data_IF_067069513403
#
_entry.id   IF_067069513403
#
_cell.length_a   1.000
_cell.length_b   1.000
_cell.length_c   1.000
_cell.angle_alpha   90.00
_cell.angle_beta   90.00
_cell.angle_gamma   90.00
#
_symmetry.space_group_name_H-M   'P 1'
#
loop_
_entity.id
_entity.type
_entity.pdbx_description
1 polymer ?
#
# COMPACT_ATOMS: atom_id res chain seq x y z
N UNK A 1 -18.59 0.98 -36.24
CA UNK A 1 -18.71 0.60 -34.96
C UNK A 1 -17.42 0.67 -34.90
N UNK A 2 -17.50 1.50 -33.15
CA UNK A 2 -15.71 1.32 -32.53
C UNK A 2 -15.55 0.12 -32.10
N UNK A 3 -14.71 -0.56 -32.23
CA UNK A 3 -14.52 -2.18 -31.78
C UNK A 3 -13.30 -1.83 -30.60
N UNK A 4 -13.25 -1.95 -29.59
CA UNK A 4 -13.33 -1.94 -28.16
C UNK A 4 -12.08 -3.31 -27.92
N UNK A 5 -10.68 -3.05 -28.35
CA UNK A 5 -10.05 -4.66 -28.05
C UNK A 5 -9.65 -4.11 -26.76
N UNK A 6 -9.09 -5.26 -26.02
CA UNK A 6 -8.51 -5.08 -24.38
C UNK A 6 -7.21 -5.06 -24.91
N UNK A 7 -6.27 -4.19 -24.16
CA UNK A 7 -4.57 -4.07 -23.81
C UNK A 7 -3.90 -5.65 -23.92
N UNK A 8 -3.01 -5.49 -24.76
CA UNK A 8 -1.73 -6.64 -24.80
C UNK A 8 -1.76 -6.92 -23.10
N UNK A 9 -1.81 -8.86 -22.66
CA UNK A 9 -1.83 -9.13 -21.44
C UNK A 9 -2.64 -8.44 -20.47
N UNK A 10 -3.69 -7.67 -20.83
CA UNK A 10 -4.95 -7.81 -19.95
C UNK A 10 -5.91 -8.64 -19.71
N UNK A 11 -5.80 -10.03 -20.26
CA UNK A 11 -6.47 -10.84 -19.94
C UNK A 11 -5.64 -12.18 -18.79
N UNK A 12 -6.18 -12.34 -17.65
CA UNK A 12 -5.87 -13.78 -17.13
C UNK A 12 -5.87 -15.39 -17.62
N UNK A 13 -4.67 -15.73 -17.62
CA UNK A 13 -4.55 -17.27 -17.67
C UNK A 13 -4.98 -18.09 -16.61
N UNK A 14 -5.19 -19.51 -16.94
CA UNK A 14 -4.96 -20.34 -15.80
C UNK A 14 -3.52 -20.77 -16.15
N UNK A 15 -3.11 -20.41 -15.04
CA UNK A 15 -1.38 -20.99 -14.71
C UNK A 15 -0.96 -22.30 -14.05
N UNK A 16 -0.32 -22.96 -13.76
CA UNK A 16 0.04 -24.13 -13.17
C UNK A 16 -0.70 -24.58 -12.15
N UNK A 17 -1.20 -25.81 -11.94
CA UNK A 17 -1.75 -26.26 -10.94
C UNK A 17 -0.43 -27.37 -10.10
N UNK A 18 0.16 -27.14 -8.94
CA UNK A 18 1.22 -28.10 -8.03
C UNK A 18 0.75 -28.99 -7.77
N UNK A 19 1.91 -29.96 -7.42
CA UNK A 19 1.63 -31.41 -6.50
C UNK A 19 0.99 -30.89 -5.49
N UNK A 20 -0.38 -31.95 -4.80
CA UNK A 20 -0.43 -31.91 -2.86
C UNK A 20 0.93 -32.37 -2.56
N UNK A 21 1.47 -31.72 -1.14
CA UNK A 21 2.33 -32.43 -0.53
C UNK A 21 1.93 -34.05 -0.17
N UNK A 22 2.72 -34.50 0.00
CA UNK A 22 2.39 -36.13 0.01
C UNK A 22 2.15 -36.48 1.90
N UNK A 23 1.06 -37.03 2.41
CA UNK A 23 0.68 -37.13 3.28
C UNK A 23 -0.14 -36.08 4.29
N UNK A 24 0.12 -35.18 3.32
CA UNK A 24 -0.95 -33.72 4.11
C UNK A 24 -2.60 -34.53 4.52
N UNK A 25 -2.82 -33.91 5.78
CA UNK A 25 -3.76 -33.98 6.33
C UNK A 25 -4.83 -32.28 6.40
N UNK A 26 -3.77 -31.63 6.21
CA UNK A 26 -4.42 -30.15 6.80
C UNK A 26 -4.19 -29.15 5.36
N UNK A 27 -4.73 -29.44 4.19
CA UNK A 27 -4.75 -28.75 3.20
C UNK A 27 -5.06 -27.59 2.98
N UNK A 28 -3.88 -26.18 2.77
CA UNK A 28 -5.02 -25.41 2.39
C UNK A 28 -4.52 -24.52 0.49
N UNK A 29 -5.61 -24.45 -0.36
CA UNK A 29 -5.04 -24.23 -1.45
C UNK A 29 -4.96 -22.06 -1.68
N UNK A 30 -4.23 -21.93 -2.55
CA UNK A 30 -3.54 -20.60 -2.85
C UNK A 30 -3.78 -21.08 -4.18
N UNK A 31 -4.03 -19.68 -5.21
CA UNK A 31 -4.19 -18.81 -6.19
C UNK A 31 -3.48 -18.03 -5.93
N UNK A 32 -2.45 -17.84 -6.55
CA UNK A 32 -1.75 -16.70 -6.65
C UNK A 32 -1.46 -16.24 -8.00
N UNK A 33 -1.16 -14.67 -8.19
CA UNK A 33 -0.94 -14.35 -9.59
C UNK A 33 0.54 -14.24 -9.51
N UNK A 34 0.50 -14.55 -11.65
CA UNK A 34 2.21 -15.01 -11.86
C UNK A 34 1.96 -13.84 -13.16
N UNK A 35 3.18 -13.37 -13.05
CA UNK A 35 3.44 -12.58 -14.11
C UNK A 35 5.12 -12.37 -14.47
N UNK A 36 5.40 -12.70 -15.53
CA UNK A 36 6.88 -12.50 -15.90
C UNK A 36 7.40 -11.49 -17.19
N UNK A 37 7.91 -10.53 -17.26
CA UNK A 37 7.97 -9.55 -18.05
C UNK A 37 9.01 -9.41 -19.21
N UNK A 38 9.53 -11.05 -19.22
CA UNK A 38 10.24 -11.66 -20.09
C UNK A 38 10.23 -12.18 -20.86
N UNK A 39 8.91 -12.92 -20.80
CA UNK A 39 8.29 -14.35 -21.53
C UNK A 39 7.13 -13.58 -22.52
N UNK A 40 6.74 -12.10 -22.09
CA UNK A 40 5.56 -11.64 -23.08
C UNK A 40 4.16 -11.72 -23.08
N UNK A 41 3.99 -12.85 -21.72
CA UNK A 41 2.78 -14.02 -21.82
C UNK A 41 1.77 -13.07 -21.32
N UNK A 42 0.15 -13.21 -21.17
CA UNK A 42 -0.44 -12.65 -20.34
C UNK A 42 -0.37 -13.57 -19.08
N UNK A 43 -0.54 -12.58 -17.64
CA UNK A 43 -0.21 -13.30 -16.65
C UNK A 43 -1.69 -14.53 -16.31
N UNK A 44 -0.96 -14.77 -15.54
CA UNK A 44 -1.51 -16.58 -14.87
C UNK A 44 -2.02 -16.41 -13.44
N UNK A 45 -2.86 -17.42 -13.73
CA UNK A 45 -2.77 -17.56 -11.71
C UNK A 45 -2.72 -19.03 -11.47
N UNK A 46 -1.23 -19.23 -10.61
CA UNK A 46 -0.98 -20.89 -10.64
C UNK A 46 -1.96 -21.27 -8.95
N UNK A 47 -1.80 -22.33 -8.74
CA UNK A 47 -2.50 -23.22 -8.05
C UNK A 47 -1.56 -23.95 -7.06
N UNK A 48 -1.59 -23.49 -6.08
CA UNK A 48 -0.53 -24.23 -4.67
C UNK A 48 -1.11 -25.03 -3.56
N UNK A 49 -0.80 -25.92 -2.86
CA UNK A 49 -0.66 -26.63 -1.71
C UNK A 49 -0.14 -26.47 -1.16
N UNK A 50 -0.83 -26.10 0.33
CA UNK A 50 0.07 -26.21 1.52
C UNK A 50 -0.44 -26.38 2.57
N UNK A 51 0.61 -27.77 3.04
CA UNK A 51 -0.40 -28.27 4.98
C UNK A 51 0.08 -27.03 5.90
N UNK A 52 -0.72 -26.90 6.35
CA UNK A 52 -1.29 -25.86 7.36
C UNK A 52 -0.62 -26.35 8.77
N UNK A 53 -0.24 -28.02 8.65
CA UNK A 53 0.31 -28.72 9.97
C UNK A 53 1.89 -28.27 10.16
N UNK A 54 2.58 -28.19 9.05
CA UNK A 54 4.05 -27.82 8.88
C UNK A 54 3.92 -26.66 8.29
N UNK A 55 3.22 -25.70 8.81
CA UNK A 55 3.07 -24.45 7.60
C UNK A 55 3.33 -23.01 9.12
N UNK A 56 3.70 -22.04 9.13
CA UNK A 56 3.93 -20.91 10.28
C UNK A 56 1.89 -20.33 10.38
N UNK A 57 1.51 -19.63 11.15
CA UNK A 57 0.12 -18.82 11.36
C UNK A 57 -0.04 -18.19 10.17
N UNK A 58 0.45 -17.41 9.92
CA UNK A 58 0.58 -16.06 8.59
C UNK A 58 0.43 -16.47 7.08
N UNK A 59 -0.61 -15.55 6.47
CA UNK A 59 -0.23 -15.72 5.39
C UNK A 59 0.94 -15.70 4.39
N UNK A 60 2.02 -14.93 5.13
CA UNK A 60 3.31 -14.65 4.31
C UNK A 60 4.12 -15.95 4.94
N UNK A 61 4.08 -16.88 5.61
CA UNK A 61 4.48 -18.07 6.01
C UNK A 61 4.53 -19.12 5.35
N UNK A 62 3.43 -19.52 4.66
CA UNK A 62 2.75 -19.97 3.81
C UNK A 62 3.26 -19.86 1.62
N UNK A 63 3.42 -18.29 2.02
CA UNK A 63 4.18 -17.88 0.71
C UNK A 63 5.49 -17.87 0.41
N UNK A 64 5.97 -17.76 1.62
CA UNK A 64 7.72 -18.20 1.56
C UNK A 64 7.99 -19.93 1.78
N UNK A 65 6.72 -20.46 2.18
CA UNK A 65 7.02 -22.34 2.18
C UNK A 65 6.78 -22.47 0.92
N UNK A 66 5.89 -22.03 -0.01
CA UNK A 66 5.69 -22.31 -1.35
C UNK A 66 7.02 -21.77 -2.25
N UNK A 67 7.56 -20.41 -1.66
CA UNK A 67 8.38 -20.29 -2.82
C UNK A 67 9.63 -21.29 -2.19
N UNK A 68 10.32 -21.77 -0.85
CA UNK A 68 11.39 -22.96 -0.90
C UNK A 68 11.41 -23.76 -1.45
N UNK A 69 10.18 -24.36 -0.92
CA UNK A 69 9.97 -26.07 -1.41
C UNK A 69 8.89 -26.19 -2.76
N UNK A 70 8.38 -25.41 -3.08
CA UNK A 70 7.80 -25.59 -4.10
C UNK A 70 8.21 -25.04 -5.44
N UNK A 71 8.21 -23.56 -5.63
CA UNK A 71 8.11 -22.47 -6.44
C UNK A 71 9.27 -21.84 -6.46
N UNK A 72 10.86 -21.69 -6.76
CA UNK A 72 11.70 -20.66 -6.05
C UNK A 72 11.90 -19.73 -6.80
N UNK A 73 10.70 -19.86 -8.09
CA UNK A 73 10.73 -18.60 -9.04
C UNK A 73 9.67 -17.50 -8.48
N UNK A 74 8.60 -18.07 -7.63
CA UNK A 74 7.72 -17.23 -6.84
C UNK A 74 8.55 -15.41 -6.90
N UNK A 75 7.69 -14.61 -7.05
CA UNK A 75 8.59 -13.28 -6.58
C UNK A 75 7.62 -12.50 -5.85
N UNK A 76 8.21 -11.98 -5.06
CA UNK A 76 7.61 -10.94 -3.59
C UNK A 76 8.65 -10.30 -2.59
N UNK A 77 7.87 -9.12 -2.40
CA UNK A 77 9.00 -8.35 -1.34
C UNK A 77 8.31 -9.04 -0.32
N UNK A 78 9.45 -9.03 1.58
CA UNK A 78 9.30 -9.15 2.52
C UNK A 78 10.91 -8.68 2.99
N UNK A 79 10.16 -8.41 4.64
CA UNK A 79 11.13 -8.22 5.66
C UNK A 79 11.02 -8.66 7.10
N UNK A 80 10.67 -7.10 7.79
CA UNK A 80 10.12 -7.06 8.78
C UNK A 80 9.76 -8.65 9.90
N UNK A 81 8.41 -9.00 8.96
CA UNK A 81 7.68 -10.02 9.50
C UNK A 81 6.44 -9.41 11.09
N UNK A 82 6.53 -8.47 10.97
CA UNK A 82 5.81 -7.40 12.54
C UNK A 82 5.02 -6.38 12.15
N UNK A 83 4.70 -6.62 10.36
CA UNK A 83 4.04 -5.30 10.23
C UNK A 83 4.57 -3.57 10.41
N UNK A 84 5.80 -3.48 10.63
CA UNK A 84 6.56 -1.92 10.48
C UNK A 84 7.03 -2.03 9.21
N UNK A 85 7.83 -2.63 8.10
CA UNK A 85 8.35 -2.44 6.78
C UNK A 85 7.44 -2.30 5.55
N UNK A 86 6.06 -2.41 5.61
CA UNK A 86 5.11 -2.55 4.90
C UNK A 86 5.38 -3.14 3.20
N UNK A 87 6.65 -3.73 3.40
CA UNK A 87 7.32 -4.80 2.24
C UNK A 87 6.38 -5.80 1.78
N UNK A 88 5.69 -6.56 2.73
CA UNK A 88 5.18 -7.81 2.32
C UNK A 88 3.43 -7.26 1.64
N UNK A 89 2.84 -5.95 1.68
CA UNK A 89 1.64 -5.24 1.07
C UNK A 89 1.25 -6.07 0.03
N UNK A 90 0.04 -6.84 -0.29
CA UNK A 90 -0.16 -7.09 -1.49
C UNK A 90 -1.96 -7.47 -1.13
N UNK A 91 -2.37 -7.73 -1.96
CA UNK A 91 -4.22 -8.30 -2.31
C UNK A 91 -4.22 -9.43 -1.71
N UNK A 92 -4.88 -9.67 -0.78
CA UNK A 92 -5.11 -11.43 -0.43
C UNK A 92 -6.42 -11.17 -0.25
N UNK A 93 -7.62 -12.55 -0.72
CA UNK A 93 -8.90 -12.35 -0.98
C UNK A 93 -9.61 -11.07 -1.71
N UNK A 94 -9.19 -10.14 -2.37
CA UNK A 94 -10.06 -8.95 -2.25
C UNK A 94 -9.75 -7.34 -1.51
N UNK A 95 -8.73 -7.98 -0.64
CA UNK A 95 -8.54 -7.07 0.80
C UNK A 95 -6.95 -6.50 0.52
N UNK A 96 -6.57 -5.15 0.65
CA UNK A 96 -5.03 -4.80 0.35
C UNK A 96 -4.42 -4.64 1.89
N UNK A 97 -3.60 -5.64 2.00
CA UNK A 97 -2.87 -5.74 3.61
C UNK A 97 -1.85 -6.46 3.80
N UNK A 98 -1.24 -6.79 4.84
CA UNK A 98 0.26 -6.83 5.11
C UNK A 98 -0.42 -8.44 5.24
N UNK A 99 0.78 -9.34 4.55
CA UNK A 99 1.08 -10.86 4.29
C UNK A 99 1.65 -11.20 5.24
N UNK A 100 2.52 -10.70 6.62
CA UNK A 100 3.26 -10.71 7.94
C UNK A 100 2.10 -10.84 9.08
N UNK A 101 1.23 -10.05 9.19
CA UNK A 101 0.13 -9.65 9.89
C UNK A 101 -1.24 -10.31 9.45
N UNK A 102 -1.42 -10.89 8.73
CA UNK A 102 -2.71 -11.57 7.84
C UNK A 102 -2.96 -13.02 8.29
N UNK A 103 -3.62 -13.24 9.32
CA UNK A 103 -3.74 -14.83 9.75
C UNK A 103 -4.60 -15.89 8.56
N UNK A 104 -3.98 -16.59 8.58
CA UNK A 104 -4.79 -18.54 7.60
C UNK A 104 -5.68 -18.22 8.08
N UNK A 105 -6.28 -18.34 8.82
CA UNK A 105 -7.49 -18.47 9.72
C UNK A 105 -8.48 -17.19 9.33
N UNK A 106 -7.75 -16.32 9.20
CA UNK A 106 -9.18 -15.07 8.52
C UNK A 106 -9.97 -15.81 6.90
N UNK A 107 -8.60 -16.16 6.16
CA UNK A 107 -8.90 -16.85 4.86
C UNK A 107 -10.07 -18.10 5.10
N UNK A 108 -11.26 -18.21 4.42
CA UNK A 108 -12.28 -18.98 4.46
C UNK A 108 -11.82 -19.70 3.38
N UNK A 109 -12.00 -20.80 2.52
CA UNK A 109 -11.89 -21.33 1.27
C UNK A 109 -10.08 -21.56 0.67
N UNK A 110 -10.10 -21.39 -0.28
CA UNK A 110 -8.97 -21.02 -1.19
C UNK A 110 -8.56 -19.41 -0.74
N UNK A 111 -6.84 -19.09 -0.67
CA UNK A 111 -6.46 -18.01 -0.77
C UNK A 111 -5.61 -17.57 -1.61
N UNK A 112 -6.76 -16.69 -1.90
CA UNK A 112 -6.19 -15.67 -3.43
C UNK A 112 -5.65 -14.50 -3.48
N UNK A 113 -4.33 -14.77 -4.25
CA UNK A 113 -2.81 -13.54 -3.48
C UNK A 113 -2.65 -12.88 -4.95
N UNK A 114 -2.78 -11.73 -5.02
CA UNK A 114 -2.52 -10.72 -6.10
C UNK A 114 -1.37 -9.85 -5.88
N UNK A 115 -0.81 -9.11 -7.01
CA UNK A 115 0.16 -7.82 -6.05
C UNK A 115 -1.09 -6.62 -5.78
N UNK A 116 -0.53 -5.36 -5.12
CA UNK A 116 -1.28 -4.46 -4.81
C UNK A 116 -2.29 -3.92 -6.56
N UNK A 117 -3.48 -3.54 -6.56
CA UNK A 117 -4.08 -3.36 -7.63
C UNK A 117 -3.33 -2.13 -8.44
N UNK A 118 -3.94 -1.18 -9.78
CA UNK A 118 -3.75 -0.60 -10.37
C UNK A 118 -2.37 0.31 -10.49
N UNK A 119 -1.47 -0.72 -9.77
CA UNK A 119 0.24 -0.67 -10.32
C UNK A 119 0.63 -1.43 -10.96
N UNK A 120 1.62 -0.75 -11.78
CA UNK A 120 2.42 -1.33 -12.63
C UNK A 120 3.37 -2.45 -12.36
N UNK A 121 2.94 -3.96 -12.60
CA UNK A 121 4.01 -5.21 -11.93
C UNK A 121 4.93 -5.27 -12.02
N UNK A 122 6.02 -5.26 -11.96
CA UNK A 122 7.31 -5.38 -12.10
C UNK A 122 7.39 -7.19 -12.59
N UNK A 123 7.38 -7.78 -11.16
CA UNK A 123 7.14 -9.23 -11.75
C UNK A 123 5.94 -9.69 -10.63
N UNK A 124 5.54 -11.16 -11.00
CA UNK A 124 4.55 -11.82 -9.72
C UNK A 124 3.90 -10.64 -9.27
N UNK A 125 3.92 -10.95 -7.06
CA UNK A 125 3.64 -9.85 -6.37
C UNK A 125 4.07 -8.92 -5.95
N UNK A 126 5.23 -8.84 -7.31
CA UNK A 126 5.67 -7.12 -6.91
C UNK A 126 5.23 -5.70 -7.78
N UNK A 127 4.37 -4.80 -7.25
CA UNK A 127 4.19 -3.69 -7.60
C UNK A 127 5.64 -2.30 -7.67
N UNK A 128 5.35 -1.92 -9.15
CA UNK A 128 6.82 -0.83 -9.36
C UNK A 128 5.62 0.69 -8.28
N UNK A 129 6.87 0.54 -7.20
CA UNK A 129 6.02 2.06 -6.40
C UNK A 129 6.99 3.25 -6.74
N UNK A 130 7.79 3.44 -8.11
CA UNK A 130 8.14 4.45 -8.25
C UNK A 130 7.42 5.50 -8.47
N UNK A 131 6.52 5.91 -9.14
CA UNK A 131 5.97 6.98 -8.66
C UNK A 131 5.35 7.54 -7.54
N UNK A 132 4.39 6.55 -6.70
CA UNK A 132 4.41 6.70 -5.14
C UNK A 132 5.00 6.99 -5.05
N UNK A 133 6.36 6.84 -4.79
CA UNK A 133 7.55 7.58 -3.72
C UNK A 133 7.81 8.95 -4.05
N UNK A 134 7.72 9.34 -5.48
CA UNK A 134 8.09 10.61 -6.39
C UNK A 134 6.91 11.22 -5.81
N UNK A 135 5.28 10.97 -5.46
CA UNK A 135 4.41 11.89 -4.92
C UNK A 135 4.78 12.47 -3.09
N UNK A 136 5.25 11.17 -3.00
CA UNK A 136 5.69 11.60 -1.49
C UNK A 136 7.25 12.31 -1.20
N UNK A 137 7.83 12.45 -2.22
CA UNK A 137 8.54 13.14 -2.17
C UNK A 137 8.09 14.46 -2.69
N UNK A 138 7.39 14.60 -3.70
CA UNK A 138 7.07 15.61 -3.89
C UNK A 138 6.24 16.85 -2.72
N UNK A 139 5.93 16.18 -1.89
CA UNK A 139 5.26 16.79 -0.82
C UNK A 139 6.12 17.37 0.48
N UNK A 140 7.67 17.00 -0.28
CA UNK A 140 9.26 17.58 1.00
C UNK A 140 8.70 17.08 2.61
N UNK A 141 8.90 15.69 2.71
CA UNK A 141 8.27 14.89 3.73
C UNK A 141 9.74 15.03 4.70
N UNK A 142 9.99 16.35 4.87
CA UNK A 142 10.98 16.94 5.76
C UNK A 142 11.05 18.00 6.57
N UNK A 143 11.55 17.96 7.93
CA UNK A 143 11.42 20.01 8.10
C UNK A 143 11.87 20.73 7.42
N UNK A 144 10.73 21.95 7.79
CA UNK A 144 11.60 22.93 6.84
C UNK A 144 11.26 24.25 7.75
N UNK A 145 12.46 24.59 7.91
CA UNK A 145 12.60 26.01 8.63
C UNK A 145 13.52 26.92 8.43
N UNK A 146 13.39 28.14 8.45
CA UNK A 146 14.56 29.27 8.26
C UNK A 146 15.08 29.81 9.65
N UNK A 147 14.62 29.39 10.59
CA UNK A 147 15.42 29.28 12.02
C UNK A 147 16.19 28.07 12.05
N UNK A 148 17.75 29.13 12.82
CA UNK A 148 19.05 28.72 12.83
C UNK A 148 18.82 27.13 14.14
N UNK A 149 19.18 26.07 13.45
CA UNK A 149 19.31 24.67 14.70
C UNK A 149 19.48 25.32 15.74
N UNK A 150 18.83 24.60 17.14
CA UNK A 150 19.22 24.89 18.27
C UNK A 150 20.49 23.99 18.80
N UNK A 151 20.99 24.69 19.65
CA UNK A 151 22.44 23.99 20.43
C UNK A 151 22.37 22.57 20.09
N UNK A 152 20.63 21.92 20.82
CA UNK A 152 20.65 20.54 21.11
C UNK A 152 19.33 20.42 20.13
N UNK A 153 18.21 20.53 20.42
CA UNK A 153 17.38 19.71 20.11
C UNK A 153 16.07 20.66 19.56
N UNK A 154 15.32 20.71 18.70
CA UNK A 154 13.98 21.18 18.53
C UNK A 154 12.88 20.30 19.79
N UNK A 155 12.54 21.38 20.42
CA UNK A 155 11.56 21.50 21.27
C UNK A 155 10.06 21.46 20.88
N UNK A 156 9.35 20.36 21.31
CA UNK A 156 7.85 20.42 21.15
C UNK A 156 6.80 20.14 22.58
N UNK A 157 5.96 20.52 22.56
CA UNK A 157 5.25 20.34 24.22
C UNK A 157 4.39 19.19 23.18
N UNK A 158 4.01 18.38 24.61
CA UNK A 158 3.64 17.34 24.94
C UNK A 158 2.20 17.17 24.12
N UNK A 159 1.65 18.26 24.39
CA UNK A 159 0.38 18.29 23.39
C UNK A 159 0.14 18.49 21.51
N UNK A 160 1.27 19.23 21.02
CA UNK A 160 1.64 19.30 19.88
C UNK A 160 2.44 18.07 19.50
N UNK A 161 2.88 17.48 20.51
CA UNK A 161 3.32 16.01 19.77
C UNK A 161 2.46 15.03 19.56
N UNK A 162 1.26 15.08 20.58
CA UNK A 162 0.22 14.18 20.52
C UNK A 162 -0.71 14.63 19.41
N UNK A 163 -0.88 15.76 19.00
CA UNK A 163 -1.39 16.11 17.32
C UNK A 163 -1.14 15.04 16.01
N UNK A 164 0.79 14.47 16.04
CA UNK A 164 1.11 13.74 15.32
C UNK A 164 0.73 12.19 15.38
N UNK A 165 -0.33 11.93 16.69
CA UNK A 165 -0.14 10.43 16.61
C UNK A 165 -1.42 9.88 15.26
N UNK A 166 -1.44 9.00 15.12
CA UNK A 166 -2.30 8.65 13.84
C UNK A 166 -1.36 9.22 12.64
N UNK A 167 -0.48 9.28 12.37
CA UNK A 167 0.27 10.22 11.24
C UNK A 167 1.40 9.98 10.89
N UNK A 168 2.62 9.61 11.76
CA UNK A 168 3.67 9.25 11.51
C UNK A 168 4.05 8.17 11.60
N UNK A 169 2.96 7.52 12.56
CA UNK A 169 2.90 5.64 12.22
C UNK A 169 2.77 5.04 10.97
N UNK A 170 2.69 5.86 9.79
CA UNK A 170 2.42 5.35 8.61
C UNK A 170 4.08 4.69 7.87
N UNK A 171 3.65 3.51 7.62
CA UNK A 171 4.58 2.41 7.02
C UNK A 171 4.52 2.69 5.77
N UNK A 172 4.19 3.43 4.88
CA UNK A 172 4.02 4.23 3.81
C UNK A 172 3.89 2.59 2.57
N UNK A 173 2.96 1.36 2.99
CA UNK A 173 2.88 0.49 2.44
C UNK A 173 1.88 0.03 1.07
N UNK A 174 1.53 1.41 1.33
CA UNK A 174 0.92 1.91 -0.08
C UNK A 174 -1.10 0.99 -0.34
N UNK A 175 -1.20 0.17 0.90
CA UNK A 175 -2.39 -0.34 0.99
C UNK A 175 -3.66 0.55 0.76
N UNK A 176 -3.38 1.67 1.29
CA UNK A 176 -4.74 2.52 1.12
C UNK A 176 -4.77 3.53 -0.09
N UNK A 177 -3.50 4.03 -0.91
CA UNK A 177 -3.26 4.31 -1.84
C UNK A 177 -4.24 3.41 -3.39
N UNK A 178 -3.48 1.90 -3.26
CA UNK A 178 -4.00 0.93 -3.97
C UNK A 178 -5.63 0.89 -3.74
N UNK A 179 -6.46 1.23 -2.72
CA UNK A 179 -7.44 1.17 -2.41
C UNK A 179 -8.48 2.07 -2.94
N UNK A 180 -7.80 2.95 -3.44
CA UNK A 180 -8.36 4.26 -3.43
C UNK A 180 -9.00 4.76 -5.24
N UNK A 181 -10.56 4.56 -5.15
CA UNK A 181 -10.89 4.99 -6.68
C UNK A 181 -10.56 5.90 -7.36
N UNK A 182 -10.40 7.24 -6.58
CA UNK A 182 -10.02 8.38 -7.39
C UNK A 182 -8.10 8.24 -7.73
N UNK A 183 -7.60 7.35 -6.57
CA UNK A 183 -6.25 7.42 -7.17
C UNK A 183 -6.11 6.18 -8.58
N UNK A 184 -6.75 5.27 -8.97
CA UNK A 184 -6.79 4.51 -9.41
C UNK A 184 -7.63 5.37 -10.72
N UNK A 185 -8.24 6.44 -10.80
CA UNK A 185 -8.06 6.86 -12.12
C UNK A 185 -7.87 8.78 -12.42
N UNK A 186 -6.96 8.67 -11.38
CA UNK A 186 -6.56 10.12 -11.11
C UNK A 186 -4.94 10.14 -10.72
N UNK A 187 -4.31 8.76 -10.78
CA UNK A 187 -3.00 8.54 -10.18
C UNK A 187 -1.90 9.08 -10.66
N UNK A 188 -1.84 10.09 -11.85
CA UNK A 188 -1.06 10.56 -12.76
C UNK A 188 -0.47 12.16 -11.75
N UNK A 189 -2.02 12.65 -11.08
CA UNK A 189 -2.13 13.97 -10.66
C UNK A 189 -2.14 14.13 -9.35
N UNK A 190 -3.03 12.57 -8.64
CA UNK A 190 -3.80 13.03 -7.25
C UNK A 190 -2.74 12.47 -6.31
N UNK A 191 -2.74 13.04 -5.62
CA UNK A 191 -1.59 12.51 -4.63
C UNK A 191 -1.63 11.37 -3.63
N UNK A 192 -2.95 10.84 -3.63
CA UNK A 192 -3.37 9.78 -2.54
C UNK A 192 -3.58 9.92 -1.50
N UNK A 193 -4.26 8.89 -0.72
CA UNK A 193 -4.11 9.30 0.62
C UNK A 193 -2.76 8.74 1.28
N UNK A 194 -2.10 7.91 1.30
CA UNK A 194 -0.61 8.14 1.87
C UNK A 194 -0.03 9.26 1.68
N UNK A 195 -0.01 9.71 0.45
CA UNK A 195 1.20 11.21 0.44
C UNK A 195 0.73 12.18 1.12
N UNK A 196 -1.10 12.44 0.82
CA UNK A 196 -1.71 13.48 1.85
C UNK A 196 -1.77 13.65 3.66
N UNK A 197 -1.44 12.19 4.07
CA UNK A 197 -2.14 12.00 5.31
C UNK A 197 0.10 12.11 5.72
N UNK A 198 1.12 12.19 5.07
CA UNK A 198 2.57 12.56 5.26
C UNK A 198 2.20 14.30 5.23
N UNK A 199 1.68 14.60 4.25
CA UNK A 199 1.88 15.82 3.55
C UNK A 199 0.96 16.53 5.43
N UNK A 200 0.05 16.50 5.81
CA UNK A 200 -0.90 16.74 6.57
C UNK A 200 0.05 16.55 7.97
N UNK A 201 0.85 15.20 8.46
CA UNK A 201 1.70 15.14 9.31
C UNK A 201 2.51 16.48 9.48
N UNK A 202 3.14 17.14 8.46
CA UNK A 202 3.81 17.75 8.17
C UNK A 202 3.76 19.19 8.54
N UNK A 203 2.29 19.45 7.58
CA UNK A 203 1.61 20.97 7.52
C UNK A 203 1.71 20.98 9.79
N UNK A 204 0.87 20.41 10.28
CA UNK A 204 0.74 20.32 11.43
C UNK A 204 1.84 20.45 12.66
N UNK A 205 3.14 19.68 12.26
CA UNK A 205 4.06 19.70 13.30
C UNK A 205 4.49 21.08 13.91
N UNK A 206 4.28 21.75 14.67
CA UNK A 206 4.39 22.74 15.48
C UNK A 206 6.52 23.47 15.36
N UNK A 207 6.94 22.54 14.99
CA UNK A 207 8.49 22.99 14.83
C UNK A 207 8.91 22.88 13.32
N UNK A 208 7.72 22.84 12.23
CA UNK A 208 7.81 23.64 10.88
C UNK A 208 7.36 24.67 10.53
N UNK A 209 8.20 25.25 9.99
CA UNK A 209 7.80 26.61 9.58
C UNK A 209 7.09 26.96 8.10
N UNK A 210 7.05 25.69 7.20
CA UNK A 210 6.94 25.97 6.28
C UNK A 210 5.43 25.56 5.62
N UNK A 211 4.47 25.97 6.57
CA UNK A 211 2.78 25.29 6.51
C UNK A 211 1.93 26.45 5.47
N UNK A 212 2.61 27.69 5.02
CA UNK A 212 1.73 28.43 4.29
C UNK A 212 2.03 28.11 2.54
N UNK A 213 3.79 27.40 2.63
CA UNK A 213 3.67 27.36 0.74
C UNK A 213 3.68 25.60 1.25
N UNK A 214 3.50 24.46 1.97
CA UNK A 214 3.13 23.39 1.93
C UNK A 214 1.24 23.59 1.54
N UNK A 215 0.49 24.00 2.00
CA UNK A 215 -0.63 24.72 1.59
C UNK A 215 -0.97 25.00 0.12
N UNK A 216 0.23 25.97 -0.37
CA UNK A 216 0.39 26.62 -1.72
C UNK A 216 0.53 25.53 -2.85
N UNK A 217 1.44 24.52 -2.17
CA UNK A 217 1.45 23.30 -3.16
C UNK A 217 0.65 22.09 -3.52
N UNK A 218 -0.18 22.14 -2.39
CA UNK A 218 -1.68 21.11 -2.53
C UNK A 218 -2.54 21.80 -2.79
N UNK A 219 -2.48 23.04 -2.79
CA UNK A 219 -4.35 23.69 -4.12
C UNK A 219 -4.41 23.71 -5.12
N UNK A 220 -4.23 22.36 -5.45
CA UNK A 220 -4.73 22.45 -6.88
C UNK A 220 -6.04 21.29 -7.00
N UNK A 221 -7.15 21.33 -8.30
CA UNK A 221 -7.92 20.62 -7.87
C UNK A 221 -7.56 18.98 -8.40
N UNK A 222 -6.26 18.34 -9.21
CA UNK A 222 -6.01 17.29 -9.10
C UNK A 222 -5.09 16.86 -7.61
N UNK A 223 -4.47 17.73 -7.08
CA UNK A 223 -3.70 16.92 -6.23
C UNK A 223 -4.13 16.80 -4.79
N UNK A 224 -5.20 17.51 -3.87
CA UNK A 224 -5.76 17.32 -2.83
C UNK A 224 -7.38 16.87 -3.47
N UNK A 225 -8.35 17.74 -4.19
CA UNK A 225 -9.70 17.87 -4.20
C UNK A 225 -9.92 16.53 -4.64
N UNK A 226 -9.38 16.05 -5.34
CA UNK A 226 -9.68 14.51 -6.09
C UNK A 226 -10.07 13.27 -5.03
N UNK A 227 -9.87 13.52 -3.41
CA UNK A 227 -10.32 12.88 -2.32
C UNK A 227 -12.17 13.28 -2.25
N UNK A 228 -12.91 12.28 -2.55
CA UNK A 228 -14.78 11.70 -2.45
C UNK A 228 -14.69 11.27 -0.92
N UNK A 229 -14.00 11.50 -0.14
CA UNK A 229 -14.28 10.72 0.90
C UNK A 229 -14.94 9.24 1.17
N UNK A 230 -14.72 8.71 -0.04
CA UNK A 230 -14.73 6.99 0.04
C UNK A 230 -14.79 6.50 1.30
N UNK A 231 -13.37 6.74 2.14
CA UNK A 231 -13.26 6.32 3.28
C UNK A 231 -12.83 4.74 2.79
N UNK A 232 -12.19 3.87 2.19
CA UNK A 232 -11.50 2.84 1.54
C UNK A 232 -10.19 2.43 2.49
N UNK A 233 -9.55 4.14 2.00
CA UNK A 233 -8.06 4.14 2.88
C UNK A 233 -8.18 4.16 4.30
N UNK A 234 -8.67 4.08 5.21
CA UNK A 234 -9.58 4.21 6.03
C UNK A 234 -9.60 2.61 6.42
N UNK A 235 -10.29 2.35 6.05
CA UNK A 235 -10.71 1.09 6.21
C UNK A 235 -9.34 -0.26 5.75
N UNK A 236 -8.79 -0.12 4.92
CA UNK A 236 -8.12 -0.94 4.72
C UNK A 236 -6.40 -0.30 5.26
N UNK A 237 -5.92 0.22 6.06
CA UNK A 237 -4.99 0.30 6.53
C UNK A 237 -4.61 -0.60 7.24
N UNK A 238 -3.33 -1.11 7.63
CA UNK A 238 -2.96 -2.35 7.97
C UNK A 238 -2.51 -1.98 9.75
N UNK A 239 -2.32 -0.34 10.00
CA UNK A 239 -1.63 -0.19 10.99
C UNK A 239 -2.75 0.66 11.62
N UNK A 240 -4.19 1.08 10.93
CA UNK A 240 -5.64 1.33 11.70
C UNK A 240 -5.51 3.19 11.86
N UNK A 241 -4.69 3.58 10.97
CA UNK A 241 -4.84 5.24 10.37
C UNK A 241 -5.87 5.69 9.65
N UNK A 242 -6.25 6.90 9.87
CA UNK A 242 -7.24 7.53 8.80
C UNK A 242 -6.81 8.51 8.10
N UNK A 243 -6.47 8.22 6.66
CA UNK A 243 -5.87 9.26 5.88
C UNK A 243 -6.92 10.25 5.54
N UNK A 244 -8.06 9.87 5.80
CA UNK A 244 -9.48 10.62 5.38
C UNK A 244 -9.77 11.53 6.22
N UNK A 245 -9.41 11.31 7.38
CA UNK A 245 -9.52 12.18 8.59
C UNK A 245 -7.98 13.51 8.29
N UNK A 246 -7.05 13.19 7.95
CA UNK A 246 -5.95 14.10 7.40
C UNK A 246 -6.42 14.84 6.16
N UNK A 247 -6.91 14.45 5.27
CA UNK A 247 -7.25 15.10 4.12
C UNK A 247 -7.97 15.85 4.35
N UNK A 248 -8.95 15.84 5.09
CA UNK A 248 -10.09 16.64 5.62
C UNK A 248 -9.32 17.91 6.53
N UNK A 249 -8.62 17.73 7.08
CA UNK A 249 -8.38 18.46 7.99
C UNK A 249 -7.65 19.24 7.50
N UNK A 250 -6.12 18.96 6.37
CA UNK A 250 -5.84 20.09 5.01
C UNK A 250 -6.75 21.20 4.68
N UNK A 251 -8.06 20.29 4.16
CA UNK A 251 -9.23 20.93 3.16
C UNK A 251 -10.17 22.22 4.34
N UNK A 252 -9.97 21.97 5.60
CA UNK A 252 -10.66 23.09 6.51
C UNK A 252 -9.35 23.84 6.31
N UNK A 253 -8.48 23.75 6.63
CA UNK A 253 -6.80 24.56 6.89
C UNK A 253 -7.18 25.46 5.70
N UNK A 254 -6.99 25.17 4.32
CA UNK A 254 -7.57 25.60 3.04
C UNK A 254 -8.66 26.82 2.78
N UNK A 255 -9.62 26.24 3.98
CA UNK A 255 -10.82 27.01 3.97
C UNK A 255 -10.05 28.49 5.15
N UNK A 256 -9.80 28.24 6.03
CA UNK A 256 -9.45 28.71 7.07
C UNK A 256 -8.21 30.00 6.64
N UNK A 257 -7.69 29.63 6.33
CA UNK A 257 -7.35 30.78 5.60
C UNK A 257 -7.24 31.82 4.45
N UNK A 258 -8.23 31.37 4.10
CA UNK A 258 -9.08 32.57 2.68
C UNK A 258 -10.03 32.86 3.47
N UNK A 259 -10.24 33.03 4.56
CA UNK A 259 -11.51 33.88 5.09
C UNK A 259 -10.94 34.89 6.36
#
# INVERSE_FOLDING_TARGET
MVQLTLPKNSRMTSGKTWPKPEGATNIKEFHIYRWNPDDGKNPSVDTYFVDLDDCGPMILDAIIKIKNEVDPTLTFRRSCREGICGSCAMNIDGINTLACTYGMAEVKGVVKIYPLPHMPVVKDLIPDLTHFYAQHASIKPWLETDTPAPAKEWKQSIDDREKLDGLYECIMCACCSTSCPSYWWNGDRYLGPAALLHAYRWIIDSRDEGTGERLDDLEDPFKLYRCHTIMNCAKTCPKGLNPALAISQIKKLMVERTV
#
